data_IF_297354320708
#
_entry.id   IF_297354320708
#
_cell.length_a   1.000
_cell.length_b   1.000
_cell.length_c   1.000
_cell.angle_alpha   90.00
_cell.angle_beta   90.00
_cell.angle_gamma   90.00
#
_symmetry.space_group_name_H-M   'P 1'
#
loop_
_entity.id
_entity.type
_entity.pdbx_description
1 polymer ?
#
# COMPACT_ATOMS: atom_id res chain seq x y z
N UNK A 1 -25.09 25.33 -57.19
CA UNK A 1 -23.67 25.90 -58.20
C UNK A 1 -22.17 25.89 -57.04
N UNK A 2 -21.82 25.76 -57.31
CA UNK A 2 -19.95 25.67 -56.69
C UNK A 2 -19.66 25.77 -54.98
N UNK A 3 -18.91 24.86 -54.30
CA UNK A 3 -17.78 23.88 -55.12
C UNK A 3 -16.62 24.79 -55.27
N UNK A 4 -15.39 24.44 -54.51
CA UNK A 4 -13.90 24.91 -54.50
C UNK A 4 -13.56 25.75 -52.89
N UNK A 5 -12.47 26.25 -52.72
CA UNK A 5 -10.82 25.34 -52.81
C UNK A 5 -10.39 25.60 -51.84
N UNK A 6 -10.14 24.38 -51.37
CA UNK A 6 -8.38 24.30 -51.25
C UNK A 6 -7.12 25.91 -50.76
N UNK A 7 -6.34 25.88 -49.91
CA UNK A 7 -5.27 26.36 -49.81
C UNK A 7 -4.66 25.47 -48.50
N UNK A 8 -3.63 24.75 -48.79
CA UNK A 8 -2.53 24.36 -47.97
C UNK A 8 -1.56 25.26 -47.61
N UNK A 9 -0.79 25.92 -46.22
CA UNK A 9 0.26 26.10 -45.99
C UNK A 9 1.31 25.11 -45.32
N UNK A 10 2.24 24.86 -46.00
CA UNK A 10 3.46 24.21 -45.88
C UNK A 10 4.89 25.10 -45.18
N UNK A 11 5.47 25.01 -44.61
CA UNK A 11 6.50 25.46 -44.20
C UNK A 11 7.07 24.29 -43.43
N UNK A 12 8.52 23.60 -43.39
CA UNK A 12 9.66 23.90 -43.68
C UNK A 12 10.20 24.13 -42.28
N UNK A 13 10.91 23.11 -41.77
CA UNK A 13 12.01 22.31 -41.60
C UNK A 13 13.08 23.40 -40.92
N UNK A 14 13.79 22.32 -40.15
CA UNK A 14 15.42 22.47 -39.38
C UNK A 14 15.43 23.72 -38.47
N UNK A 15 16.28 22.81 -37.72
CA UNK A 15 17.18 23.16 -36.00
C UNK A 15 17.53 22.05 -35.21
N UNK A 16 18.68 21.45 -35.63
CA UNK A 16 18.97 20.50 -34.28
C UNK A 16 19.80 21.08 -34.11
N UNK A 17 20.41 21.09 -32.44
CA UNK A 17 21.27 21.25 -32.01
C UNK A 17 21.33 20.53 -30.69
N UNK A 18 22.82 20.34 -30.30
CA UNK A 18 23.10 18.50 -29.56
C UNK A 18 23.34 19.08 -28.44
N UNK A 19 23.65 17.91 -27.87
CA UNK A 19 24.52 17.43 -25.89
C UNK A 19 25.54 18.62 -25.78
N UNK A 20 25.49 18.83 -25.11
CA UNK A 20 27.36 19.11 -24.24
C UNK A 20 27.32 18.66 -23.08
N UNK A 21 28.01 17.50 -22.27
CA UNK A 21 28.51 16.70 -20.80
C UNK A 21 29.93 16.98 -20.77
N UNK A 22 30.12 17.40 -19.71
CA UNK A 22 31.47 16.84 -19.15
C UNK A 22 31.20 16.26 -17.67
N UNK A 23 31.68 15.33 -17.49
CA UNK A 23 31.83 14.69 -16.67
C UNK A 23 33.77 15.16 -16.06
N UNK A 24 33.99 15.01 -14.83
CA UNK A 24 35.42 14.49 -14.20
C UNK A 24 35.25 13.90 -13.09
N UNK A 25 36.46 12.81 -13.16
CA UNK A 25 36.72 12.22 -12.08
C UNK A 25 38.08 12.63 -11.11
N UNK A 26 37.36 12.11 -9.72
CA UNK A 26 39.03 11.82 -9.16
C UNK A 26 39.59 12.70 -7.94
N UNK A 27 39.76 12.40 -6.82
CA UNK A 27 40.96 12.03 -5.50
C UNK A 27 41.50 13.11 -5.09
N UNK A 28 41.46 12.98 -3.56
CA UNK A 28 42.77 12.54 -3.25
C UNK A 28 42.48 13.78 -1.67
N UNK A 29 42.46 13.12 -0.69
CA UNK A 29 43.80 13.15 0.68
C UNK A 29 42.75 13.87 1.93
N UNK A 30 42.54 14.10 2.92
CA UNK A 30 43.64 13.69 4.38
C UNK A 30 43.28 15.23 4.86
N UNK A 31 42.98 15.15 6.18
CA UNK A 31 43.57 16.20 7.43
C UNK A 31 42.68 15.86 8.36
N UNK A 32 42.87 15.07 9.82
CA UNK A 32 44.26 15.18 10.26
C UNK A 32 43.78 16.80 11.70
N UNK A 33 42.57 15.91 12.69
CA UNK A 33 43.39 17.01 14.22
C UNK A 33 43.08 16.12 15.16
N UNK A 34 44.30 15.39 15.73
CA UNK A 34 45.36 15.70 16.41
C UNK A 34 44.60 16.45 18.25
N UNK A 35 44.75 15.59 19.22
CA UNK A 35 44.62 15.90 20.40
C UNK A 35 45.40 15.13 21.52
N UNK A 36 46.69 15.06 21.51
CA UNK A 36 47.70 14.62 22.18
C UNK A 36 47.55 15.43 24.17
N UNK A 37 47.41 14.66 25.16
CA UNK A 37 47.63 14.99 26.42
C UNK A 37 47.96 14.12 27.07
N UNK A 38 49.23 13.43 27.62
CA UNK A 38 50.01 12.88 28.81
C UNK A 38 48.66 11.76 29.43
N UNK A 39 49.60 10.93 30.54
CA UNK A 39 50.85 10.39 30.79
C UNK A 39 50.78 9.55 31.86
N UNK A 40 50.97 8.39 32.17
CA UNK A 40 52.09 8.18 33.25
C UNK A 40 52.58 6.57 33.55
N UNK A 41 53.83 6.06 33.81
CA UNK A 41 54.57 4.84 33.39
C UNK A 41 53.80 4.14 35.32
N UNK A 42 53.45 3.13 34.77
CA UNK A 42 54.44 2.22 35.62
C UNK A 42 54.36 0.43 35.55
N UNK A 43 55.12 -0.42 35.44
CA UNK A 43 55.41 -1.35 35.29
C UNK A 43 55.48 -3.17 34.51
N UNK A 44 56.27 -3.51 34.84
CA UNK A 44 56.36 -5.04 34.41
C UNK A 44 55.92 -6.35 34.93
N UNK A 45 55.28 -6.99 33.61
CA UNK A 45 55.41 -8.67 33.49
C UNK A 45 55.25 -9.09 32.41
N UNK A 46 55.74 -10.18 31.81
CA UNK A 46 55.86 -11.34 30.70
C UNK A 46 54.64 -11.93 30.88
N UNK A 47 54.22 -12.49 29.23
CA UNK A 47 53.99 -14.28 29.03
C UNK A 47 53.18 -13.76 27.91
N UNK A 48 53.93 -14.93 26.97
CA UNK A 48 53.38 -16.36 26.09
C UNK A 48 52.47 -16.13 25.36
N UNK A 49 52.20 -15.50 24.10
CA UNK A 49 50.90 -15.69 23.33
C UNK A 49 50.46 -16.99 22.86
N UNK A 50 49.27 -17.29 22.87
CA UNK A 50 48.59 -18.47 22.16
C UNK A 50 48.57 -18.30 20.71
N UNK A 51 48.57 -19.66 19.84
CA UNK A 51 48.56 -19.38 18.31
C UNK A 51 47.09 -19.34 18.25
N UNK A 52 46.54 -18.40 17.59
CA UNK A 52 45.69 -17.90 16.85
C UNK A 52 44.62 -18.87 16.30
N UNK A 53 42.96 -19.13 16.78
CA UNK A 53 42.24 -19.88 16.23
C UNK A 53 42.03 -20.78 15.04
N UNK A 54 42.86 -19.59 14.12
CA UNK A 54 42.38 -19.89 12.55
C UNK A 54 43.84 -21.21 12.51
N UNK A 55 44.95 -21.32 12.98
CA UNK A 55 45.72 -22.14 12.78
C UNK A 55 45.16 -23.08 12.78
N UNK A 56 44.52 -23.69 14.63
CA UNK A 56 43.81 -24.83 14.56
C UNK A 56 42.96 -25.40 14.01
N UNK A 57 42.51 -24.59 13.19
CA UNK A 57 41.15 -24.81 12.18
C UNK A 57 42.24 -25.12 10.84
N UNK A 58 42.91 -24.78 10.44
CA UNK A 58 43.89 -25.18 8.98
C UNK A 58 44.37 -26.61 9.32
N UNK A 59 44.84 -27.05 11.00
CA UNK A 59 45.38 -28.29 11.06
C UNK A 59 44.74 -29.45 10.91
N UNK A 60 43.26 -29.00 11.33
CA UNK A 60 42.42 -29.84 11.76
C UNK A 60 41.82 -30.23 10.24
N UNK A 61 41.78 -29.35 9.38
CA UNK A 61 41.31 -29.90 8.11
C UNK A 61 42.58 -30.75 6.95
N UNK A 62 43.50 -30.86 7.57
CA UNK A 62 44.94 -31.52 7.00
C UNK A 62 45.58 -30.47 6.13
N UNK A 63 45.82 -29.71 5.69
CA UNK A 63 46.16 -28.15 4.55
C UNK A 63 47.15 -28.11 5.27
N UNK A 64 48.50 -28.99 5.44
CA UNK A 64 50.11 -28.21 5.97
C UNK A 64 50.85 -28.04 4.31
N UNK A 65 51.32 -26.47 5.16
CA UNK A 65 52.16 -26.23 3.38
C UNK A 65 53.64 -27.30 3.76
N UNK A 66 54.09 -27.76 2.67
CA UNK A 66 55.44 -28.28 2.68
C UNK A 66 56.43 -27.54 3.12
N UNK A 67 57.01 -27.89 4.55
CA UNK A 67 58.36 -26.78 4.60
C UNK A 67 59.97 -27.95 3.97
N UNK A 68 60.03 -27.12 2.86
CA UNK A 68 61.85 -27.77 2.35
C UNK A 68 62.47 -27.29 3.47
N UNK A 69 63.34 -27.75 4.17
CA UNK A 69 64.26 -27.64 4.84
C UNK A 69 65.70 -28.19 3.86
N UNK A 70 66.58 -27.03 3.33
CA UNK A 70 67.65 -26.75 2.31
C UNK A 70 68.65 -26.21 4.39
N UNK A 71 69.69 -26.74 4.39
CA UNK A 71 71.01 -26.12 5.02
C UNK A 71 71.54 -27.35 5.78
N UNK A 72 72.60 -27.76 5.17
CA UNK A 72 73.45 -28.71 5.37
C UNK A 72 74.56 -27.81 6.47
N UNK A 73 74.82 -27.79 7.65
CA UNK A 73 75.71 -27.32 8.38
C UNK A 73 76.33 -28.59 9.26
N UNK A 74 78.04 -28.11 8.70
CA UNK A 74 79.00 -29.32 9.26
C UNK A 74 79.68 -28.61 10.18
N UNK A 75 79.05 -30.02 11.16
CA UNK A 75 80.20 -29.43 12.60
C UNK A 75 80.91 -30.85 12.86
N UNK A 76 82.73 -30.74 12.79
CA UNK A 76 83.62 -31.94 13.08
C UNK A 76 83.33 -32.63 14.55
N UNK A 77 83.52 -34.02 14.33
CA UNK A 77 83.10 -34.89 15.23
C UNK A 77 84.07 -34.61 16.22
N UNK A 78 83.51 -35.14 17.66
CA UNK A 78 84.13 -35.28 18.60
C UNK A 78 84.03 -36.76 18.94
N UNK A 79 85.00 -37.50 19.37
CA UNK A 79 84.89 -39.28 18.85
C UNK A 79 84.47 -39.78 20.24
N UNK A 80 83.36 -40.38 20.93
CA UNK A 80 83.46 -41.34 21.51
C UNK A 80 83.24 -42.56 21.73
N UNK A 81 82.89 -44.13 21.39
CA UNK A 81 82.31 -45.27 21.12
C UNK A 81 80.75 -45.98 21.83
N UNK A 82 80.06 -45.98 20.83
CA UNK A 82 79.10 -47.65 20.92
C UNK A 82 77.92 -47.92 19.83
N UNK A 83 78.40 -49.12 18.92
CA UNK A 83 77.26 -48.95 17.72
C UNK A 83 76.19 -49.55 18.42
N UNK A 84 75.09 -48.39 18.26
CA UNK A 84 73.69 -48.78 18.60
C UNK A 84 72.86 -49.75 17.03
N UNK A 85 73.00 -50.90 17.33
CA UNK A 85 72.29 -51.58 16.57
C UNK A 85 70.42 -51.07 16.21
N UNK A 86 70.49 -50.79 15.40
CA UNK A 86 68.97 -50.02 14.59
C UNK A 86 68.08 -50.94 14.34
N UNK A 87 67.16 -51.26 15.16
CA UNK A 87 66.25 -52.16 14.87
C UNK A 87 65.63 -52.44 13.35
N UNK A 88 65.93 -53.55 12.52
CA UNK A 88 65.54 -53.61 11.26
C UNK A 88 63.67 -53.89 11.47
N UNK A 89 62.90 -52.36 11.15
CA UNK A 89 62.09 -52.95 11.21
C UNK A 89 61.40 -53.13 9.40
N UNK A 90 60.40 -54.50 9.94
CA UNK A 90 60.45 -55.18 8.29
C UNK A 90 59.17 -53.95 7.71
N UNK A 91 59.80 -54.30 6.47
CA UNK A 91 58.50 -53.05 5.02
C UNK A 91 57.25 -52.98 5.13
N UNK A 92 56.57 -54.44 5.56
CA UNK A 92 55.11 -55.09 4.94
C UNK A 92 54.80 -54.55 6.42
N UNK A 93 55.19 -54.52 7.46
CA UNK A 93 54.18 -53.95 8.32
C UNK A 93 54.29 -52.30 8.55
N UNK A 94 54.89 -51.51 8.05
CA UNK A 94 54.63 -50.02 7.50
C UNK A 94 53.95 -49.41 7.00
N UNK A 95 53.51 -50.40 5.64
CA UNK A 95 52.85 -50.66 4.32
C UNK A 95 51.64 -51.04 4.80
N UNK A 96 51.16 -51.78 5.90
CA UNK A 96 50.22 -52.26 6.01
C UNK A 96 49.82 -51.18 7.14
N UNK A 97 50.07 -50.41 8.25
CA UNK A 97 49.69 -49.55 8.79
C UNK A 97 49.46 -47.56 7.98
N UNK A 98 49.93 -47.43 6.90
CA UNK A 98 50.16 -46.43 5.95
C UNK A 98 48.54 -46.68 5.31
N UNK A 99 48.58 -47.81 4.93
CA UNK A 99 47.26 -48.11 4.30
C UNK A 99 45.81 -48.13 5.06
N UNK A 100 45.99 -48.51 6.27
CA UNK A 100 45.16 -48.14 7.77
C UNK A 100 44.93 -47.13 8.34
N UNK A 101 46.51 -46.48 8.22
CA UNK A 101 46.01 -44.90 8.86
C UNK A 101 45.47 -44.18 7.57
N UNK A 102 45.38 -44.45 6.30
CA UNK A 102 44.71 -43.96 5.11
C UNK A 102 43.38 -43.94 4.90
N UNK A 103 43.28 -45.35 5.22
CA UNK A 103 41.42 -45.86 5.61
C UNK A 103 41.02 -45.27 6.67
N UNK A 104 41.47 -45.27 7.74
CA UNK A 104 40.62 -44.49 8.74
C UNK A 104 40.41 -43.25 9.00
N UNK A 105 41.64 -42.09 8.31
CA UNK A 105 41.53 -40.74 7.61
C UNK A 105 40.11 -41.24 6.73
N UNK A 106 40.34 -42.02 5.60
CA UNK A 106 39.08 -41.17 4.96
C UNK A 106 37.30 -42.06 5.37
N UNK A 107 37.60 -43.02 6.02
CA UNK A 107 36.30 -43.08 6.74
C UNK A 107 35.86 -42.41 8.55
N UNK A 108 37.21 -41.68 8.26
CA UNK A 108 36.64 -40.19 9.34
C UNK A 108 36.46 -39.18 8.53
N UNK A 109 36.82 -38.75 7.41
CA UNK A 109 36.23 -37.78 6.42
C UNK A 109 34.83 -37.79 5.97
N UNK A 110 34.92 -38.86 5.59
CA UNK A 110 33.51 -39.70 4.97
C UNK A 110 32.33 -39.29 6.65
N UNK A 111 32.61 -39.91 7.45
CA UNK A 111 31.55 -39.76 8.73
C UNK A 111 31.45 -38.36 8.97
N UNK A 112 32.47 -37.41 9.06
CA UNK A 112 32.30 -36.11 9.23
C UNK A 112 31.38 -35.22 8.12
N UNK A 113 31.66 -35.91 6.93
CA UNK A 113 31.34 -35.02 5.71
C UNK A 113 29.92 -35.42 5.65
N UNK A 114 29.03 -36.72 6.23
CA UNK A 114 28.19 -37.12 6.12
C UNK A 114 27.03 -36.67 6.62
N UNK A 115 26.79 -35.68 7.77
CA UNK A 115 25.94 -35.07 8.78
C UNK A 115 26.07 -33.44 7.66
N UNK A 116 26.57 -32.93 7.35
CA UNK A 116 27.23 -31.73 7.08
C UNK A 116 26.90 -31.99 5.13
N UNK A 117 26.41 -32.85 4.23
CA UNK A 117 25.54 -33.09 3.15
C UNK A 117 24.57 -33.33 3.27
N UNK A 118 24.17 -34.15 4.21
CA UNK A 118 22.42 -34.43 4.79
C UNK A 118 22.03 -32.78 5.32
N UNK A 119 22.48 -32.19 6.20
CA UNK A 119 21.73 -30.63 6.26
C UNK A 119 21.85 -29.25 5.22
N UNK A 120 23.25 -29.80 4.19
CA UNK A 120 23.15 -29.19 2.91
C UNK A 120 21.90 -29.41 2.13
N UNK A 121 22.01 -31.07 1.95
CA UNK A 121 20.57 -31.12 1.17
C UNK A 121 19.11 -30.78 1.33
N UNK A 122 18.89 -30.64 3.25
CA UNK A 122 17.94 -30.50 3.64
C UNK A 122 17.26 -29.08 3.50
N UNK A 123 18.89 -28.26 3.42
CA UNK A 123 18.66 -26.83 3.37
C UNK A 123 18.06 -26.58 1.88
N UNK A 124 18.68 -27.39 0.95
CA UNK A 124 18.38 -26.87 -0.34
C UNK A 124 17.10 -27.07 -0.65
N UNK A 125 16.58 -28.55 0.33
CA UNK A 125 14.89 -28.86 -0.23
C UNK A 125 14.05 -27.92 0.90
N UNK A 126 14.73 -27.32 1.78
CA UNK A 126 13.76 -26.12 2.42
C UNK A 126 13.77 -25.13 1.60
N UNK A 127 14.98 -24.39 1.29
CA UNK A 127 15.01 -23.36 0.39
C UNK A 127 14.16 -23.64 -0.86
N UNK A 128 14.42 -24.79 -1.52
CA UNK A 128 13.46 -24.70 -2.30
C UNK A 128 11.65 -24.97 -2.57
N UNK A 129 11.63 -25.64 -1.11
CA UNK A 129 10.30 -25.53 -0.60
C UNK A 129 9.16 -24.06 -0.19
N UNK A 130 10.06 -23.49 0.23
CA UNK A 130 10.23 -21.81 0.61
C UNK A 130 10.11 -21.31 -0.87
N UNK A 131 11.07 -21.30 -1.92
CA UNK A 131 10.98 -20.92 -3.16
C UNK A 131 9.54 -21.09 -3.90
N UNK A 132 9.24 -22.46 -3.28
CA UNK A 132 7.85 -22.90 -4.47
C UNK A 132 7.13 -22.77 -3.43
N UNK A 133 6.77 -22.80 -2.45
CA UNK A 133 5.25 -22.12 -1.79
C UNK A 133 5.02 -20.14 -1.72
N UNK A 134 6.31 -19.70 -1.97
CA UNK A 134 6.08 -17.97 -2.21
C UNK A 134 6.02 -17.64 -3.45
N UNK A 135 6.40 -18.69 -4.31
CA UNK A 135 5.97 -18.76 -5.83
C UNK A 135 4.68 -18.91 -5.76
N UNK A 136 3.76 -19.56 -5.40
CA UNK A 136 2.37 -19.62 -5.30
C UNK A 136 1.85 -18.39 -4.82
N UNK A 137 2.60 -17.47 -4.24
CA UNK A 137 1.92 -16.31 -3.84
C UNK A 137 2.29 -15.21 -4.93
N UNK A 138 3.35 -15.29 -5.27
CA UNK A 138 3.86 -14.63 -6.75
C UNK A 138 2.71 -14.68 -8.08
N UNK A 139 2.24 -16.21 -8.24
CA UNK A 139 2.34 -16.71 -9.46
C UNK A 139 0.88 -16.43 -9.81
N UNK A 140 0.34 -16.12 -8.48
CA UNK A 140 -1.62 -15.65 -8.79
C UNK A 140 -2.01 -17.02 -9.68
N UNK A 141 -2.03 -17.96 -9.62
CA UNK A 141 -2.57 -19.34 -10.38
C UNK A 141 -3.88 -19.29 -9.48
N UNK A 142 -5.34 -18.40 -9.98
CA UNK A 142 -6.40 -18.85 -9.84
C UNK A 142 -6.32 -20.33 -10.18
N UNK A 143 -6.27 -21.14 -9.14
CA UNK A 143 -6.98 -22.35 -8.99
C UNK A 143 -8.38 -21.57 -8.61
N UNK A 144 -8.48 -20.57 -9.36
CA UNK A 144 -10.40 -20.42 -8.92
C UNK A 144 -10.94 -22.37 -9.67
N UNK A 145 -11.22 -22.97 -8.59
CA UNK A 145 -11.47 -24.26 -8.58
C UNK A 145 -12.59 -24.69 -9.99
N UNK A 146 -12.02 -25.22 -11.33
CA UNK A 146 -13.14 -25.74 -12.21
C UNK A 146 -13.93 -26.80 -11.81
N UNK A 147 -14.65 -26.37 -10.50
CA UNK A 147 -15.98 -26.99 -10.00
C UNK A 147 -16.76 -26.73 -10.69
N UNK A 148 -17.53 -27.70 -11.85
CA UNK A 148 -18.67 -27.73 -13.19
C UNK A 148 -18.10 -26.45 -13.87
N UNK A 149 -16.61 -26.45 -14.63
CA UNK A 149 -16.50 -25.47 -16.01
C UNK A 149 -17.60 -25.25 -16.75
N UNK A 150 -18.86 -26.08 -16.91
CA UNK A 150 -19.46 -26.16 -17.96
C UNK A 150 -20.80 -26.03 -16.88
N UNK A 151 -21.28 -25.40 -16.06
CA UNK A 151 -22.22 -25.11 -15.42
C UNK A 151 -23.20 -23.84 -15.85
N UNK A 152 -24.27 -23.83 -15.84
CA UNK A 152 -25.15 -22.81 -17.06
C UNK A 152 -25.12 -23.13 -18.11
N UNK A 153 -24.39 -23.91 -18.82
CA UNK A 153 -23.96 -23.86 -20.26
C UNK A 153 -25.38 -24.37 -21.05
N UNK A 154 -25.84 -25.00 -22.39
CA UNK A 154 -26.83 -25.62 -23.05
C UNK A 154 -26.19 -26.95 -23.31
N UNK A 155 -27.11 -28.00 -22.53
CA UNK A 155 -26.86 -29.19 -22.76
C UNK A 155 -26.09 -29.71 -21.56
N UNK A 156 -25.94 -29.43 -20.34
CA UNK A 156 -24.68 -29.08 -19.37
C UNK A 156 -25.82 -29.44 -18.02
N UNK A 157 -24.82 -29.34 -16.77
CA UNK A 157 -25.41 -29.58 -15.47
C UNK A 157 -26.18 -28.38 -15.36
N UNK A 158 -26.91 -27.88 -14.68
CA UNK A 158 -27.84 -26.66 -14.35
C UNK A 158 -27.98 -25.72 -15.40
N UNK A 159 -28.05 -26.26 -17.06
CA UNK A 159 -28.41 -25.61 -17.78
C UNK A 159 -29.20 -23.88 -17.96
N UNK A 160 -29.45 -23.25 -17.98
CA UNK A 160 -30.14 -21.90 -17.76
C UNK A 160 -29.57 -21.22 -16.37
N UNK A 161 -28.60 -21.79 -15.66
CA UNK A 161 -28.91 -21.47 -14.12
C UNK A 161 -27.55 -20.80 -13.61
N UNK A 162 -26.94 -20.30 -14.84
CA UNK A 162 -25.62 -19.88 -14.64
C UNK A 162 -25.74 -18.27 -13.80
N UNK A 163 -26.28 -17.71 -14.21
CA UNK A 163 -26.32 -16.24 -13.52
C UNK A 163 -27.54 -16.59 -12.41
N UNK A 164 -27.07 -15.18 -11.29
CA UNK A 164 -27.90 -15.61 -10.15
C UNK A 164 -28.32 -14.20 -10.70
N UNK A 165 -29.82 -13.76 -10.12
CA UNK A 165 -29.96 -12.07 -10.29
C UNK A 165 -29.73 -11.05 -9.65
N UNK A 166 -28.78 -11.67 -9.01
CA UNK A 166 -28.17 -10.14 -8.19
C UNK A 166 -27.48 -10.82 -7.75
N UNK A 167 -25.95 -11.19 -8.61
CA UNK A 167 -25.00 -12.04 -8.86
C UNK A 167 -23.69 -10.59 -8.59
N UNK A 168 -23.94 -9.07 -9.25
CA UNK A 168 -22.94 -8.52 -9.65
C UNK A 168 -22.19 -8.61 -8.45
N UNK A 169 -22.38 -7.89 -7.39
CA UNK A 169 -20.94 -8.10 -6.36
C UNK A 169 -21.27 -8.73 -5.25
N UNK A 170 -21.83 -10.13 -5.89
CA UNK A 170 -21.83 -11.79 -5.20
C UNK A 170 -20.37 -11.72 -4.04
N UNK A 171 -20.22 -12.22 -2.58
CA UNK A 171 -19.22 -12.20 -1.68
C UNK A 171 -18.42 -11.27 -2.40
N UNK A 172 -18.93 -9.82 -2.43
CA UNK A 172 -17.76 -8.24 -1.88
C UNK A 172 -17.94 -8.17 -0.86
N UNK A 173 -17.35 -7.89 0.35
CA UNK A 173 -17.50 -7.84 1.83
C UNK A 173 -17.48 -6.24 2.13
N UNK A 174 -18.24 -5.26 2.22
CA UNK A 174 -18.08 -3.77 2.05
C UNK A 174 -17.15 -3.70 3.89
N UNK A 175 -16.16 -2.62 3.35
CA UNK A 175 -15.15 -2.34 4.56
C UNK A 175 -14.90 -0.96 4.25
N UNK A 176 -14.43 -0.29 5.58
CA UNK A 176 -14.54 1.29 5.61
C UNK A 176 -13.76 1.66 5.22
N UNK A 177 -13.35 1.90 3.84
CA UNK A 177 -12.29 1.91 3.00
C UNK A 177 -13.16 2.94 1.72
N UNK A 178 -12.06 4.08 1.65
CA UNK A 178 -12.63 5.59 0.64
C UNK A 178 -11.41 5.29 -0.63
N UNK A 179 -12.37 5.13 -1.90
CA UNK A 179 -11.20 5.27 -2.92
C UNK A 179 -11.04 6.61 -3.37
N UNK A 180 -9.84 7.57 -2.74
CA UNK A 180 -9.53 8.81 -2.93
C UNK A 180 -9.29 8.64 -4.40
N UNK A 181 -9.16 9.48 -5.65
CA UNK A 181 -9.45 9.77 -6.26
C UNK A 181 -9.62 8.86 -7.58
N UNK A 182 -10.66 8.12 -7.04
CA UNK A 182 -11.36 6.56 -7.71
C UNK A 182 -11.08 6.95 -9.26
N UNK A 183 -11.12 7.84 -9.74
CA UNK A 183 -11.42 7.83 -11.81
C UNK A 183 -9.83 7.52 -12.17
N UNK A 184 -8.41 7.27 -10.91
CA UNK A 184 -7.29 6.58 -11.68
C UNK A 184 -7.79 5.16 -11.40
N UNK A 185 -8.17 4.63 -11.04
CA UNK A 185 -8.43 2.94 -10.89
C UNK A 185 -8.67 2.85 -12.02
N UNK A 186 -8.24 1.59 -12.69
CA UNK A 186 -8.15 0.42 -14.21
C UNK A 186 -9.51 0.81 -14.42
N UNK A 187 -10.56 0.41 -13.77
CA UNK A 187 -12.24 0.32 -13.95
C UNK A 187 -12.73 1.28 -12.49
N UNK A 188 -12.60 2.36 -13.23
CA UNK A 188 -13.02 3.15 -11.88
C UNK A 188 -14.88 2.63 -11.62
N UNK A 189 -15.32 3.26 -9.86
CA UNK A 189 -15.89 2.86 -9.94
C UNK A 189 -16.05 1.47 -9.49
N UNK A 190 -15.82 0.58 -10.17
CA UNK A 190 -15.91 -1.28 -9.93
C UNK A 190 -14.56 -1.97 -9.57
N UNK A 191 -13.33 -1.18 -9.39
CA UNK A 191 -12.20 -1.83 -8.64
C UNK A 191 -12.30 -1.26 -7.14
N UNK A 192 -13.44 -0.20 -6.63
CA UNK A 192 -13.40 0.28 -5.72
C UNK A 192 -13.90 -0.84 -4.71
N UNK A 193 -15.66 -1.32 -5.90
CA UNK A 193 -16.83 -1.87 -5.03
C UNK A 193 -16.14 -3.23 -5.10
N UNK A 194 -15.55 -3.54 -6.02
CA UNK A 194 -14.64 -5.06 -6.18
C UNK A 194 -13.94 -5.21 -4.71
N UNK A 195 -13.10 -4.66 -4.16
CA UNK A 195 -12.25 -4.03 -2.99
C UNK A 195 -13.41 -4.38 -1.64
N UNK A 196 -14.34 -4.03 -2.00
CA UNK A 196 -15.53 -3.61 -0.79
C UNK A 196 -15.45 -2.10 -0.30
N UNK A 197 -14.68 -1.20 -0.94
CA UNK A 197 -14.62 -0.06 -0.77
C UNK A 197 -16.69 0.37 -0.30
N UNK A 198 -16.67 1.50 0.64
CA UNK A 198 -17.94 1.29 0.73
C UNK A 198 -17.83 3.57 0.32
N UNK A 199 -16.84 4.03 0.16
CA UNK A 199 -17.17 5.29 -0.27
C UNK A 199 -15.76 5.37 -1.84
N UNK A 200 -16.00 6.19 -2.63
CA UNK A 200 -15.26 6.63 -3.66
C UNK A 200 -15.41 8.39 -4.22
N UNK A 201 -14.66 8.70 -4.58
CA UNK A 201 -14.34 9.91 -5.10
C UNK A 201 -14.27 10.27 -6.59
N UNK A 202 -15.10 11.49 -6.60
CA UNK A 202 -15.24 11.78 -8.07
C UNK A 202 -14.65 13.30 -8.01
N UNK A 203 -13.42 13.46 -8.82
CA UNK A 203 -13.32 15.42 -9.18
C UNK A 203 -13.46 16.04 -9.97
N UNK A 204 -14.95 16.68 -10.16
CA UNK A 204 -15.61 17.40 -11.33
C UNK A 204 -15.37 18.61 -11.42
N UNK A 205 -15.12 18.96 -12.58
CA UNK A 205 -14.87 20.20 -13.38
C UNK A 205 -16.02 20.69 -14.43
N UNK A 206 -16.87 21.68 -13.78
CA UNK A 206 -17.58 22.05 -15.11
C UNK A 206 -16.94 22.98 -16.20
N UNK A 207 -16.83 22.63 -17.65
CA UNK A 207 -16.87 23.22 -18.68
C UNK A 207 -17.94 22.72 -20.04
N UNK A 208 -18.07 23.96 -20.51
CA UNK A 208 -19.41 24.14 -21.73
C UNK A 208 -20.78 23.03 -21.03
N UNK A 209 -21.30 23.49 -20.16
CA UNK A 209 -22.26 22.58 -19.16
C UNK A 209 -22.27 21.16 -18.96
N UNK A 210 -21.38 20.57 -18.96
CA UNK A 210 -20.94 19.54 -18.56
C UNK A 210 -20.04 18.96 -17.38
N UNK A 211 -19.94 17.93 -16.78
CA UNK A 211 -19.28 17.73 -15.88
C UNK A 211 -17.97 16.72 -16.59
N UNK A 212 -16.91 16.75 -16.57
CA UNK A 212 -15.50 16.04 -16.65
C UNK A 212 -14.78 15.70 -15.39
N UNK A 213 -14.37 14.69 -15.58
CA UNK A 213 -13.49 14.11 -14.55
C UNK A 213 -12.07 13.76 -14.88
N UNK A 214 -11.30 14.06 -13.35
CA UNK A 214 -9.66 13.79 -13.81
C UNK A 214 -8.80 15.03 -12.19
N UNK A 215 -8.23 15.09 -12.55
CA UNK A 215 -6.80 15.06 -11.01
C UNK A 215 -6.84 16.93 -11.38
N UNK A 216 -6.62 16.59 -12.74
CA UNK A 216 -5.94 17.79 -13.47
C UNK A 216 -6.51 18.59 -14.57
N UNK A 217 -6.64 19.58 -15.26
CA UNK A 217 -7.16 19.85 -16.63
C UNK A 217 -6.53 18.95 -17.44
N UNK A 218 -5.09 18.25 -17.67
CA UNK A 218 -4.60 18.04 -18.74
C UNK A 218 -4.76 16.38 -18.69
N UNK A 219 -6.17 15.77 -17.51
CA UNK A 219 -6.62 14.85 -17.58
C UNK A 219 -7.73 14.51 -17.84
N UNK A 220 -8.39 15.76 -18.65
CA UNK A 220 -9.78 15.96 -18.85
C UNK A 220 -9.85 15.26 -20.27
N UNK A 221 -10.84 14.50 -20.34
CA UNK A 221 -11.25 14.00 -21.78
C UNK A 221 -12.75 13.81 -21.97
N UNK A 222 -13.04 14.01 -23.54
CA UNK A 222 -14.62 14.27 -23.56
C UNK A 222 -15.39 13.06 -23.25
N UNK A 223 -14.65 11.70 -23.63
CA UNK A 223 -15.71 11.04 -23.14
C UNK A 223 -15.65 10.40 -21.40
N UNK A 224 -14.85 11.00 -20.60
CA UNK A 224 -14.48 10.75 -19.07
C UNK A 224 -15.50 11.56 -18.05
N UNK A 225 -17.02 11.89 -18.47
CA UNK A 225 -17.44 12.57 -17.27
C UNK A 225 -18.52 12.22 -16.33
N UNK A 226 -18.69 12.84 -15.26
CA UNK A 226 -19.64 12.57 -14.27
C UNK A 226 -20.82 11.44 -14.43
N UNK A 227 -21.26 11.59 -15.05
CA UNK A 227 -22.05 10.76 -15.86
C UNK A 227 -21.67 9.38 -16.84
N UNK A 228 -20.62 9.50 -17.75
CA UNK A 228 -19.93 8.27 -18.04
C UNK A 228 -19.38 7.44 -16.91
N UNK A 229 -19.28 7.98 -16.01
CA UNK A 229 -17.85 7.55 -14.80
C UNK A 229 -18.89 6.73 -13.72
N UNK A 230 -19.56 7.60 -13.23
CA UNK A 230 -19.94 7.13 -12.13
C UNK A 230 -21.59 7.08 -12.34
N UNK A 231 -22.60 7.57 -12.69
CA UNK A 231 -24.00 7.88 -12.20
C UNK A 231 -24.36 7.04 -13.59
N UNK A 232 -24.52 6.93 -14.29
CA UNK A 232 -25.09 5.67 -15.25
C UNK A 232 -24.59 3.96 -14.96
N UNK A 233 -23.29 4.42 -14.94
CA UNK A 233 -22.76 2.96 -13.89
C UNK A 233 -23.47 2.56 -12.73
N UNK A 234 -23.51 3.46 -11.90
CA UNK A 234 -23.88 3.39 -10.74
C UNK A 234 -25.81 3.04 -11.11
N UNK A 235 -26.50 3.20 -11.51
CA UNK A 235 -27.58 3.16 -11.97
C UNK A 235 -27.69 2.09 -12.80
N UNK A 236 -26.98 1.35 -13.42
CA UNK A 236 -27.09 0.15 -14.56
C UNK A 236 -26.89 -0.97 -13.37
N UNK A 237 -25.69 -1.03 -12.03
CA UNK A 237 -25.31 -1.78 -11.08
C UNK A 237 -27.00 -1.89 -10.45
N UNK A 238 -27.41 -0.62 -9.92
CA UNK A 238 -28.24 -0.96 -9.01
C UNK A 238 -29.80 -1.71 -9.84
N UNK A 239 -30.28 -1.52 -10.97
CA UNK A 239 -31.64 -1.58 -11.43
C UNK A 239 -30.90 -3.37 -12.12
N UNK A 240 -29.58 -4.07 -11.94
CA UNK A 240 -29.29 -5.29 -11.79
C UNK A 240 -29.35 -5.84 -10.31
N UNK A 241 -29.06 -5.44 -9.45
CA UNK A 241 -29.33 -5.31 -8.02
C UNK A 241 -30.83 -5.54 -7.70
N UNK A 242 -32.05 -4.28 -8.02
CA UNK A 242 -32.80 -4.91 -7.84
C UNK A 242 -33.91 -5.18 -9.20
N UNK A 243 -34.11 -6.46 -9.56
CA UNK A 243 -34.77 -6.66 -10.71
C UNK A 243 -36.54 -6.91 -10.35
N UNK A 244 -37.03 -6.49 -11.45
CA UNK A 244 -38.72 -6.77 -11.35
C UNK A 244 -38.56 -8.76 -11.81
N UNK A 245 -39.03 -9.41 -11.01
CA UNK A 245 -39.31 -10.49 -11.32
C UNK A 245 -40.69 -11.11 -11.41
N UNK A 246 -41.29 -12.37 -11.36
CA UNK A 246 -42.52 -12.72 -11.19
C UNK A 246 -42.94 -13.27 -9.69
N UNK A 247 -41.66 -12.86 -9.00
CA UNK A 247 -42.14 -13.45 -7.56
C UNK A 247 -41.59 -11.94 -6.74
N UNK A 248 -41.22 -10.51 -7.30
CA UNK A 248 -40.83 -9.78 -6.31
C UNK A 248 -40.61 -8.63 -7.28
N UNK A 249 -40.81 -7.07 -7.28
CA UNK A 249 -40.54 -6.21 -8.09
C UNK A 249 -39.39 -5.41 -6.67
N UNK A 250 -38.12 -6.36 -7.11
CA UNK A 250 -36.60 -5.93 -5.90
C UNK A 250 -36.90 -4.38 -6.47
N UNK A 251 -36.82 -4.08 -4.91
CA UNK A 251 -36.44 -2.76 -4.44
C UNK A 251 -35.57 -2.33 -2.85
N UNK A 252 -34.93 -1.10 -2.93
CA UNK A 252 -34.24 -1.25 -1.64
C UNK A 252 -33.03 -2.15 -1.67
N UNK A 253 -32.54 -2.76 -2.47
CA UNK A 253 -30.99 -3.25 -2.31
C UNK A 253 -29.80 -2.48 -2.96
N UNK A 254 -28.99 -2.45 -1.65
CA UNK A 254 -27.79 -1.93 -1.52
C UNK A 254 -26.66 -2.19 -3.05
N UNK A 255 -25.62 -1.49 -3.01
CA UNK A 255 -24.74 -2.12 -4.37
C UNK A 255 -23.86 -2.97 -3.91
N UNK A 256 -23.48 -3.40 -1.74
CA UNK A 256 -23.13 -4.70 -1.90
C UNK A 256 -24.13 -6.13 -1.92
N UNK A 257 -23.99 -6.86 -2.10
CA UNK A 257 -25.31 -7.94 -2.34
C UNK A 257 -25.49 -8.34 -0.60
N UNK A 258 -23.95 -8.61 -0.09
CA UNK A 258 -23.99 -9.16 1.21
C UNK A 258 -24.21 -8.51 2.60
N UNK A 259 -24.53 -7.28 1.94
CA UNK A 259 -24.87 -6.35 3.29
C UNK A 259 -26.06 -5.22 2.31
N UNK A 260 -27.30 -5.51 1.76
CA UNK A 260 -27.72 -4.87 0.64
C UNK A 260 -28.26 -3.10 1.49
N UNK A 261 -28.24 -3.48 2.99
CA UNK A 261 -28.46 -1.91 3.65
C UNK A 261 -26.98 -0.97 3.32
N UNK A 262 -25.98 -1.39 3.48
CA UNK A 262 -24.65 -0.65 3.39
C UNK A 262 -25.08 0.73 2.10
N UNK A 263 -24.60 1.85 2.28
CA UNK A 263 -24.61 2.77 1.51
C UNK A 263 -22.70 3.04 0.65
N UNK A 264 -22.88 3.03 -0.48
CA UNK A 264 -21.88 3.51 -1.11
C UNK A 264 -22.06 5.15 -1.26
N UNK A 265 -21.07 5.69 -0.88
CA UNK A 265 -20.45 7.45 -0.55
C UNK A 265 -20.10 7.88 -2.23
N UNK A 266 -20.73 8.09 -2.87
CA UNK A 266 -20.40 9.00 -3.83
C UNK A 266 -19.67 10.82 -3.40
N UNK A 267 -18.61 10.85 -3.15
CA UNK A 267 -17.76 12.22 -2.78
C UNK A 267 -17.40 12.81 -3.93
N UNK A 268 -18.13 13.90 -3.88
CA UNK A 268 -18.06 14.68 -5.20
C UNK A 268 -16.91 15.78 -4.60
N UNK A 269 -15.84 15.99 -5.44
CA UNK A 269 -14.94 17.38 -5.01
C UNK A 269 -14.93 18.17 -6.42
N UNK A 270 -15.84 19.39 -6.01
CA UNK A 270 -16.14 20.46 -6.98
C UNK A 270 -14.82 21.34 -7.01
N UNK A 271 -13.94 21.01 -8.48
CA UNK A 271 -13.12 21.64 -8.66
C UNK A 271 -13.16 22.80 -9.53
N UNK A 272 -14.17 23.30 -9.76
CA UNK A 272 -14.69 24.32 -10.64
C UNK A 272 -15.24 25.86 -9.54
N UNK A 273 -16.22 26.57 -9.54
CA UNK A 273 -17.02 27.33 -8.66
C UNK A 273 -18.26 26.38 -8.58
N UNK A 274 -18.23 26.72 -7.30
CA UNK A 274 -19.41 25.50 -6.69
C UNK A 274 -20.70 26.02 -7.21
N UNK A 275 -20.96 27.13 -6.96
CA UNK A 275 -22.26 28.09 -7.30
C UNK A 275 -22.80 27.76 -8.58
N UNK A 276 -21.82 27.52 -9.30
CA UNK A 276 -22.58 27.21 -11.15
C UNK A 276 -22.42 25.84 -11.45
N UNK A 277 -21.23 25.08 -10.54
CA UNK A 277 -21.32 23.60 -11.22
C UNK A 277 -22.53 22.69 -10.26
N UNK A 278 -22.62 23.09 -8.70
CA UNK A 278 -23.46 22.34 -8.37
C UNK A 278 -24.81 21.91 -8.99
N UNK A 279 -25.68 23.03 -9.68
CA UNK A 279 -27.18 23.06 -10.16
C UNK A 279 -26.63 21.59 -11.30
N UNK A 280 -25.50 21.84 -11.89
CA UNK A 280 -25.13 20.59 -12.64
C UNK A 280 -25.10 19.27 -12.12
N UNK A 281 -24.52 19.07 -10.95
CA UNK A 281 -24.51 17.85 -10.30
C UNK A 281 -25.76 17.45 -9.74
N UNK A 282 -26.42 18.42 -9.53
CA UNK A 282 -27.73 18.28 -8.79
C UNK A 282 -28.46 17.78 -9.94
N UNK A 283 -28.57 18.26 -11.40
CA UNK A 283 -29.45 17.36 -12.51
C UNK A 283 -29.10 16.21 -12.59
N UNK A 284 -27.37 16.13 -12.85
CA UNK A 284 -27.13 15.06 -13.43
C UNK A 284 -27.48 13.92 -12.67
N UNK A 285 -27.50 13.94 -11.17
CA UNK A 285 -27.79 13.23 -9.86
C UNK A 285 -29.38 12.69 -10.29
N UNK A 286 -30.38 13.06 -11.03
CA UNK A 286 -32.02 13.06 -11.36
C UNK A 286 -32.20 11.48 -11.62
N UNK A 287 -31.56 10.57 -12.63
CA UNK A 287 -31.84 9.38 -12.62
C UNK A 287 -31.49 8.28 -11.64
N UNK A 288 -30.67 8.58 -10.31
CA UNK A 288 -30.50 8.01 -9.56
C UNK A 288 -31.52 8.71 -8.53
N UNK A 289 -31.94 9.89 -8.22
CA UNK A 289 -33.28 10.55 -7.46
C UNK A 289 -34.71 10.02 -8.33
N UNK A 290 -34.57 10.03 -9.20
CA UNK A 290 -36.16 9.44 -9.30
C UNK A 290 -36.04 7.70 -9.19
N UNK A 291 -35.25 7.08 -8.90
CA UNK A 291 -35.20 5.88 -8.97
C UNK A 291 -35.04 5.53 -7.47
N UNK A 292 -34.71 6.15 -6.68
CA UNK A 292 -35.17 6.42 -5.27
C UNK A 292 -33.58 5.87 -4.56
N UNK A 293 -32.50 5.97 -5.68
CA UNK A 293 -31.02 5.34 -5.12
C UNK A 293 -30.46 6.11 -4.16
N UNK A 294 -31.00 7.21 -4.08
CA UNK A 294 -30.16 8.37 -3.17
C UNK A 294 -30.86 8.56 -1.92
N UNK A 295 -29.65 8.63 -0.66
CA UNK A 295 -29.76 9.00 0.51
C UNK A 295 -30.35 10.45 0.78
N UNK A 296 -31.34 10.58 1.58
CA UNK A 296 -31.89 12.07 1.28
C UNK A 296 -32.40 12.06 3.10
N UNK A 297 -32.71 13.64 3.41
CA UNK A 297 -33.09 14.20 4.20
C UNK A 297 -34.59 14.64 3.98
N UNK A 298 -35.46 13.90 4.50
CA UNK A 298 -37.23 14.50 4.71
C UNK A 298 -37.91 15.79 5.03
N UNK A 299 -36.74 15.89 6.13
CA UNK A 299 -37.30 17.65 6.90
C UNK A 299 -37.51 17.23 7.91
N UNK A 300 -37.08 15.53 8.66
CA UNK A 300 -36.95 15.06 9.83
C UNK A 300 -36.02 14.05 10.16
N UNK A 301 -36.09 13.51 9.49
CA UNK A 301 -34.80 12.14 9.52
C UNK A 301 -34.24 11.88 8.43
N UNK A 302 -33.11 11.38 8.34
CA UNK A 302 -32.41 10.73 7.33
C UNK A 302 -32.75 9.83 7.19
N UNK A 303 -32.94 8.91 5.33
CA UNK A 303 -33.14 8.33 4.85
C UNK A 303 -32.04 7.92 4.13
N UNK A 304 -31.54 6.39 4.52
CA UNK A 304 -30.13 5.82 3.75
C UNK A 304 -30.79 5.04 2.76
N UNK A 305 -30.05 5.13 1.50
CA UNK A 305 -30.27 4.38 0.45
C UNK A 305 -29.23 3.77 0.09
N UNK A 306 -29.01 2.97 -1.56
CA UNK A 306 -28.08 2.51 -1.98
C UNK A 306 -26.88 3.75 -2.17
N UNK A 307 -27.10 4.84 -2.23
CA UNK A 307 -25.99 5.70 -2.84
C UNK A 307 -26.10 7.10 -1.76
N UNK A 308 -25.14 7.87 -1.56
CA UNK A 308 -24.90 8.66 -0.07
C UNK A 308 -24.27 9.86 -0.86
N UNK A 309 -24.33 10.64 -1.15
CA UNK A 309 -24.06 11.70 -2.30
C UNK A 309 -23.15 12.79 -1.32
N UNK A 310 -22.00 13.05 -1.34
CA UNK A 310 -21.51 14.18 -0.40
C UNK A 310 -20.63 15.50 -1.39
N UNK A 311 -21.04 16.43 -0.69
CA UNK A 311 -20.22 17.57 -1.87
C UNK A 311 -19.05 18.08 -1.40
N UNK A 312 -17.61 18.07 -1.49
CA UNK A 312 -16.96 18.24 -0.83
C UNK A 312 -15.59 19.76 -2.16
N UNK A 313 -14.95 20.37 -1.57
CA UNK A 313 -13.84 21.22 -2.53
C UNK A 313 -14.54 22.23 -2.29
N UNK A 314 -14.77 22.51 -3.55
CA UNK A 314 -15.45 24.12 -4.05
C UNK A 314 -17.37 23.94 -3.58
N UNK A 315 -17.33 23.13 -2.79
CA UNK A 315 -18.79 22.58 -2.68
C UNK A 315 -19.46 24.19 -2.34
N UNK A 316 -20.54 24.66 -2.54
CA UNK A 316 -21.37 25.55 -2.20
C UNK A 316 -22.46 25.30 -1.04
N UNK A 317 -21.86 25.55 0.47
CA UNK A 317 -22.66 25.24 1.67
C UNK A 317 -24.19 25.69 1.37
N UNK A 318 -24.35 26.72 0.87
CA UNK A 318 -25.32 27.70 1.07
C UNK A 318 -26.50 27.00 0.30
N UNK A 319 -26.01 26.12 -0.90
CA UNK A 319 -27.19 25.60 -1.87
C UNK A 319 -27.43 24.70 -1.45
N UNK A 320 -26.43 23.93 -0.50
CA UNK A 320 -26.69 22.45 -0.03
C UNK A 320 -28.00 22.63 0.58
N UNK A 321 -27.64 23.69 1.46
CA UNK A 321 -28.56 23.99 2.68
C UNK A 321 -30.28 24.35 2.57
N UNK A 322 -29.67 25.97 1.89
CA UNK A 322 -31.07 26.43 1.40
C UNK A 322 -31.58 25.94 0.04
N UNK A 323 -31.45 24.70 -0.69
CA UNK A 323 -32.00 24.07 -1.18
C UNK A 323 -33.14 24.56 -1.78
N UNK A 324 -34.17 24.07 -2.80
CA UNK A 324 -35.29 24.51 -3.30
C UNK A 324 -36.51 23.98 -2.00
N UNK A 325 -36.08 23.16 -1.44
CA UNK A 325 -37.21 22.30 -0.86
C UNK A 325 -36.38 22.15 0.82
N UNK A 326 -37.28 22.60 2.14
CA UNK A 326 -36.37 22.16 3.30
C UNK A 326 -36.75 20.80 3.50
N UNK A 327 -37.52 20.25 2.71
CA UNK A 327 -38.24 18.85 2.96
C UNK A 327 -37.93 17.59 2.67
N UNK A 328 -36.72 18.46 1.54
CA UNK A 328 -35.78 17.07 0.70
C UNK A 328 -34.47 17.77 0.29
N UNK A 329 -33.62 16.95 0.60
CA UNK A 329 -32.37 17.30 0.27
C UNK A 329 -31.27 15.88 0.21
N UNK A 330 -30.54 15.53 -1.14
CA UNK A 330 -29.99 14.50 -1.25
C UNK A 330 -28.21 14.37 -1.70
N UNK A 331 -28.20 15.60 -1.37
CA UNK A 331 -26.59 16.07 -1.51
C UNK A 331 -26.38 16.51 -0.05
N UNK A 332 -25.22 15.93 0.51
CA UNK A 332 -24.69 16.43 1.88
C UNK A 332 -23.52 16.63 1.77
N UNK A 333 -23.01 17.77 2.69
CA UNK A 333 -21.90 18.47 3.05
C UNK A 333 -20.92 17.48 3.49
N UNK A 334 -19.46 17.44 3.58
CA UNK A 334 -18.37 17.28 3.55
C UNK A 334 -17.97 18.56 5.22
N UNK A 335 -17.98 18.65 6.00
CA UNK A 335 -18.00 19.41 6.67
C UNK A 335 -16.32 19.57 7.27
N UNK A 336 -16.20 21.00 7.58
CA UNK A 336 -14.47 21.43 7.94
C UNK A 336 -14.16 21.17 9.45
N UNK A 337 -13.90 19.71 10.02
CA UNK A 337 -13.65 19.33 10.72
C UNK A 337 -12.54 20.51 11.68
N UNK A 338 -12.07 20.83 10.80
CA UNK A 338 -11.05 21.77 11.80
C UNK A 338 -12.05 23.70 12.50
N UNK A 339 -12.98 23.66 11.87
CA UNK A 339 -14.02 25.15 12.25
C UNK A 339 -15.14 24.56 13.28
N UNK A 340 -15.17 22.84 13.34
CA UNK A 340 -16.62 22.53 14.21
C UNK A 340 -15.28 21.81 15.85
N UNK A 341 -14.06 22.40 16.28
CA UNK A 341 -13.72 22.49 17.59
C UNK A 341 -14.62 22.78 18.71
N UNK A 342 -15.07 22.59 19.11
CA UNK A 342 -15.34 22.42 20.74
C UNK A 342 -14.26 22.33 21.87
N UNK A 343 -14.28 23.13 22.80
CA UNK A 343 -13.44 23.23 23.64
C UNK A 343 -13.53 21.55 25.02
N UNK A 344 -12.91 20.90 25.02
CA UNK A 344 -13.47 19.70 26.00
C UNK A 344 -14.27 20.16 27.12
N UNK A 345 -14.78 19.15 27.35
CA UNK A 345 -15.79 19.55 28.28
C UNK A 345 -14.85 19.32 29.83
N UNK A 346 -14.73 20.42 30.30
CA UNK A 346 -13.82 20.43 31.69
C UNK A 346 -14.83 19.87 32.39
N UNK A 347 -14.32 19.25 33.68
CA UNK A 347 -13.69 17.79 33.47
C UNK A 347 -14.49 16.89 33.18
N UNK A 348 -13.89 15.82 32.29
CA UNK A 348 -14.66 14.25 32.59
C UNK A 348 -15.28 13.88 33.59
N UNK A 349 -16.29 14.19 34.08
CA UNK A 349 -16.14 13.57 35.53
C UNK A 349 -16.36 12.01 35.44
N UNK A 350 -15.53 11.54 36.59
CA UNK A 350 -15.62 10.25 37.13
C UNK A 350 -16.83 9.88 37.44
N UNK A 351 -17.51 9.80 37.02
CA UNK A 351 -18.89 9.97 37.56
C UNK A 351 -19.73 9.60 35.76
N UNK A 352 -19.12 10.19 34.72
CA UNK A 352 -19.57 10.06 33.37
C UNK A 352 -19.18 8.29 33.07
N UNK A 353 -20.88 7.88 32.75
CA UNK A 353 -20.82 6.23 32.12
C UNK A 353 -20.43 5.86 30.96
N UNK A 354 -19.52 6.95 30.35
CA UNK A 354 -19.40 6.29 28.99
C UNK A 354 -17.81 5.69 28.41
N UNK A 355 -16.87 6.10 29.85
CA UNK A 355 -15.80 5.82 29.74
C UNK A 355 -15.36 5.27 30.62
N UNK A 356 -15.95 3.96 31.14
CA UNK A 356 -15.64 2.98 32.33
C UNK A 356 -14.38 2.57 32.44
N UNK A 357 -13.57 2.33 31.11
CA UNK A 357 -12.52 1.60 30.34
C UNK A 357 -11.17 2.53 30.02
N UNK A 358 -11.20 3.89 30.25
CA UNK A 358 -10.34 5.24 30.55
C UNK A 358 -8.70 5.51 31.06
N UNK A 359 -9.04 5.05 32.38
CA UNK A 359 -8.52 4.96 33.06
C UNK A 359 -6.72 5.47 32.98
N UNK A 360 -6.55 5.66 31.64
CA UNK A 360 -5.00 5.23 31.08
C UNK A 360 -4.81 6.38 30.13
N UNK A 361 -5.83 7.42 29.73
CA UNK A 361 -5.83 8.24 28.69
C UNK A 361 -5.62 10.02 29.49
N UNK A 362 -4.24 10.24 30.02
CA UNK A 362 -3.88 11.61 29.94
C UNK A 362 -3.43 12.35 28.66
N UNK A 363 -4.39 13.07 28.50
CA UNK A 363 -4.70 14.11 27.20
C UNK A 363 -3.73 15.56 27.54
N UNK A 364 -3.46 15.34 28.55
CA UNK A 364 -1.79 16.12 28.22
C UNK A 364 -2.30 18.20 27.80
N UNK A 365 -0.78 18.73 28.16
CA UNK A 365 -0.88 19.90 27.22
C UNK A 365 -1.07 19.72 25.78
N UNK A 366 -1.28 18.51 25.13
CA UNK A 366 -1.13 18.38 23.71
C UNK A 366 -2.80 19.53 22.94
N UNK A 367 -3.14 19.43 24.10
CA UNK A 367 -5.01 20.16 23.65
C UNK A 367 -4.16 21.78 23.63
N UNK A 368 -2.98 22.28 23.76
CA UNK A 368 -2.96 24.00 23.93
C UNK A 368 -3.19 24.15 22.28
N UNK A 369 -3.91 25.17 21.93
CA UNK A 369 -4.23 26.19 21.09
C UNK A 369 -3.49 26.16 19.66
N UNK A 370 -3.08 26.17 18.67
CA UNK A 370 -2.53 26.63 17.57
C UNK A 370 -3.07 28.14 17.58
N UNK A 371 -1.99 29.24 18.08
CA UNK A 371 -2.16 30.46 17.55
C UNK A 371 -3.51 30.71 16.65
N UNK A 372 -4.52 31.57 16.41
CA UNK A 372 -4.89 31.80 15.38
C UNK A 372 -4.39 32.67 14.43
N UNK A 373 -3.78 32.02 13.91
CA UNK A 373 -3.53 33.29 12.28
C UNK A 373 -2.39 31.92 11.26
N UNK A 374 -2.77 31.42 10.82
CA UNK A 374 -2.07 30.33 9.88
C UNK A 374 -3.10 30.06 8.53
N UNK A 375 -3.08 31.01 7.84
CA UNK A 375 -3.84 31.16 6.48
C UNK A 375 -3.42 29.52 5.91
N UNK A 376 -3.48 28.24 5.91
CA UNK A 376 -2.89 27.29 4.60
C UNK A 376 -4.47 27.10 4.22
N UNK A 377 -4.08 27.34 3.13
CA UNK A 377 -4.73 26.59 1.78
C UNK A 377 -5.19 25.50 1.92
N UNK A 378 -5.88 24.49 2.60
CA UNK A 378 -6.60 23.34 2.91
C UNK A 378 -8.05 23.51 2.11
N UNK A 379 -8.28 21.92 1.25
CA UNK A 379 -9.48 22.09 1.33
C UNK A 379 -10.40 22.10 2.44
N UNK A 380 -11.55 22.39 2.25
CA UNK A 380 -12.94 22.58 2.50
C UNK A 380 -13.41 23.93 3.35
N UNK A 381 -12.71 24.93 2.66
CA UNK A 381 -12.82 26.59 2.87
C UNK A 381 -13.57 27.09 2.14
N UNK A 382 -12.90 26.96 1.13
CA UNK A 382 -14.75 27.69 -0.08
C UNK A 382 -15.88 27.09 0.29
N UNK A 383 -16.56 28.06 -0.46
CA UNK A 383 -18.39 27.54 -0.17
C UNK A 383 -18.58 27.34 0.89
N UNK A 384 -17.94 27.73 2.23
CA UNK A 384 -18.40 28.06 3.82
C UNK A 384 -18.64 29.53 3.80
N UNK A 385 -18.83 30.84 2.74
CA UNK A 385 -18.30 31.90 3.02
C UNK A 385 -19.80 32.35 3.76
N UNK A 386 -19.62 33.22 4.88
CA UNK A 386 -20.61 33.20 5.80
C UNK A 386 -21.04 32.69 7.12
N UNK A 387 -20.71 31.31 7.06
CA UNK A 387 -20.56 30.02 7.86
C UNK A 387 -19.92 30.68 9.36
N UNK A 388 -20.64 31.23 10.34
CA UNK A 388 -20.15 32.32 11.70
C UNK A 388 -20.07 31.20 12.12
N UNK A 389 -20.48 30.05 12.87
CA UNK A 389 -21.19 29.18 14.05
C UNK A 389 -20.40 27.91 13.12
N UNK A 390 -19.67 27.02 14.20
CA UNK A 390 -19.43 25.29 14.08
C UNK A 390 -20.80 24.72 14.11
N UNK A 391 -21.90 24.88 14.69
CA UNK A 391 -23.04 24.52 14.75
C UNK A 391 -24.16 24.94 13.35
N UNK A 392 -22.98 25.21 12.27
CA UNK A 392 -24.44 25.51 10.88
C UNK A 392 -24.10 23.85 10.63
N UNK A 393 -22.94 23.00 10.67
CA UNK A 393 -22.32 21.64 10.35
C UNK A 393 -23.66 20.59 11.49
N UNK A 394 -24.37 19.91 11.25
CA UNK A 394 -25.14 19.06 11.60
C UNK A 394 -25.24 17.56 10.76
N UNK A 395 -25.45 16.84 11.21
CA UNK A 395 -26.01 14.98 11.01
C UNK A 395 -27.33 15.39 10.46
N UNK A 396 -27.94 16.15 10.06
CA UNK A 396 -28.93 16.50 9.27
C UNK A 396 -28.66 16.91 7.60
N UNK A 397 -27.20 17.66 7.52
CA UNK A 397 -26.88 18.46 6.30
C UNK A 397 -25.52 18.23 6.26
N UNK A 398 -24.68 17.55 6.73
CA UNK A 398 -22.98 16.98 6.82
C UNK A 398 -22.98 15.37 6.79
N UNK A 399 -22.60 15.03 6.18
CA UNK A 399 -22.12 13.34 6.49
C UNK A 399 -21.01 13.17 6.49
N UNK A 400 -19.87 13.81 6.35
CA UNK A 400 -18.19 13.42 6.44
C UNK A 400 -18.19 14.91 7.20
N UNK A 401 -16.88 14.83 7.91
CA UNK A 401 -16.14 15.70 7.97
C UNK A 401 -14.87 15.57 8.09
N UNK A 402 -14.28 16.45 7.36
CA UNK A 402 -12.89 16.17 7.41
C UNK A 402 -12.15 17.28 7.28
N UNK A 403 -10.47 16.72 7.70
CA UNK A 403 -9.21 18.15 7.98
C UNK A 403 -8.00 17.68 7.07
N UNK A 404 -6.96 18.59 6.97
CA UNK A 404 -6.17 17.93 6.88
C UNK A 404 -4.99 17.48 7.97
N UNK A 405 -4.88 16.61 7.91
CA UNK A 405 -3.89 15.28 8.63
C UNK A 405 -2.72 16.24 9.37
N UNK A 406 -1.85 16.46 8.05
CA UNK A 406 -0.35 17.37 8.37
C UNK A 406 -0.75 18.87 9.01
N UNK A 407 -2.03 19.32 8.99
CA UNK A 407 -2.34 20.91 9.67
C UNK A 407 -2.90 20.53 10.84
N UNK A 408 -3.58 19.24 11.58
CA UNK A 408 -4.16 18.68 12.39
C UNK A 408 -3.28 18.47 13.23
N UNK A 409 -2.67 17.76 12.84
CA UNK A 409 -1.36 16.58 13.29
C UNK A 409 -0.16 17.33 13.55
N UNK A 410 -0.23 17.60 12.78
CA UNK A 410 1.70 18.13 12.31
C UNK A 410 2.21 17.18 12.04
N UNK A 411 3.93 17.15 11.40
CA UNK A 411 4.57 16.24 10.58
C UNK A 411 6.11 16.87 11.18
#
# INVERSE_FOLDING_TARGET
>A
MASSLLRSNKLASEGAYTLDGTGDERSTTSDYVDSIEDGDLSDYSTRSARPSTTQSLLHALGLTSWRRKSGYDYEPAAKDDVPARAPKRSPQREIRRCRMSYVVGCVKRVLLATPFLILMFFGVLHMLHALLGRAQLFWDVDVSDDFLPHWGKPGRLGEGLAGYPTDATRDVLPIPCHSHNDYWRHVPLFDAIHWGCTGVEADVWLFDEDLYIGHNLASLTRNRTFQSLYVNPLVDLLDKMNPKTDFVNGSGHGVFDVDASQTLVLLVDFKTKGHEAFPVVSKQLETLRSKGYLSFWDGEKLNSRAVTVVGTGNAPFDLIVNGTNPHYRDIFFDAPLDKMWEAPRSPISRDDTLHAEDDELDYGEAMALPESNVTTSGQGKVGTEGVLSANAFNPNNSYYASTSFTSAVGF
#
